data_IF_527690865103
#
_entry.id   IF_527690865103
#
_cell.length_a   1.000
_cell.length_b   1.000
_cell.length_c   1.000
_cell.angle_alpha   90.00
_cell.angle_beta   90.00
_cell.angle_gamma   90.00
#
_symmetry.space_group_name_H-M   'P 1'
#
loop_
_entity.id
_entity.type
_entity.pdbx_description
1 polymer ?
#
# COMPACT_ATOMS: atom_id res chain seq x y z
N UNK A 1 11.65 16.66 1.87
CA UNK A 1 10.41 15.86 2.03
C UNK A 1 10.75 14.73 1.41
N UNK A 2 10.61 13.37 2.10
CA UNK A 2 10.99 12.43 1.56
C UNK A 2 9.43 11.87 1.36
N UNK A 3 9.22 11.20 -0.23
CA UNK A 3 8.35 10.50 -0.58
C UNK A 3 7.77 9.23 -0.45
N UNK A 4 7.19 8.60 -0.23
CA UNK A 4 6.53 7.53 0.41
C UNK A 4 5.37 7.38 -0.90
N UNK A 5 5.42 6.32 -1.95
CA UNK A 5 4.07 5.61 -2.33
C UNK A 5 3.52 4.59 -1.46
N UNK A 6 2.22 4.42 -1.05
CA UNK A 6 1.23 3.34 -0.91
C UNK A 6 0.56 3.14 -1.92
N UNK A 7 1.14 1.76 -2.37
CA UNK A 7 0.78 0.92 -3.97
C UNK A 7 0.84 -0.37 -3.69
N UNK A 8 -0.09 -0.78 -3.90
CA UNK A 8 -0.09 -2.75 -4.15
C UNK A 8 1.02 -3.00 -4.99
N UNK A 9 1.10 -4.00 -4.94
CA UNK A 9 1.97 -4.83 -5.78
C UNK A 9 2.38 -7.04 -5.06
N UNK A 10 2.18 -7.65 -6.29
CA UNK A 10 2.19 -8.68 -5.60
C UNK A 10 3.25 -8.97 -4.96
N UNK A 11 3.03 -10.10 -3.59
CA UNK A 11 4.06 -10.14 -3.04
C UNK A 11 5.28 -9.39 -2.38
N UNK A 12 4.59 -8.34 -2.16
CA UNK A 12 5.45 -7.07 -2.01
C UNK A 12 4.98 -6.09 -0.61
N UNK A 13 5.49 -5.71 0.15
CA UNK A 13 4.73 -4.35 1.02
C UNK A 13 4.02 -3.54 0.28
N UNK A 14 2.84 -2.60 0.83
CA UNK A 14 2.33 -1.77 0.40
C UNK A 14 3.43 -0.57 0.33
N UNK A 15 4.24 -0.28 1.13
CA UNK A 15 5.02 0.98 0.99
C UNK A 15 5.93 1.26 0.20
N UNK A 16 6.55 2.35 -0.66
CA UNK A 16 7.70 2.29 -1.29
C UNK A 16 8.15 3.70 -1.53
N UNK A 17 9.79 4.00 -1.10
CA UNK A 17 10.39 5.14 -1.37
C UNK A 17 10.35 5.74 -2.50
N UNK A 18 10.29 6.85 -2.72
CA UNK A 18 10.24 7.30 -4.24
C UNK A 18 11.07 8.32 -4.35
N UNK A 19 12.09 8.87 -3.60
CA UNK A 19 13.28 10.09 -3.14
C UNK A 19 14.02 9.82 -4.26
N UNK A 20 14.62 11.14 -4.55
CA UNK A 20 15.94 10.70 -5.67
C UNK A 20 17.12 10.12 -5.46
N UNK A 21 17.73 9.95 -4.29
CA UNK A 21 18.41 9.37 -4.10
C UNK A 21 18.20 7.63 -3.44
N UNK A 22 16.78 7.53 -3.12
CA UNK A 22 16.26 6.09 -2.67
C UNK A 22 15.21 5.51 -3.37
N UNK A 23 15.34 4.53 -3.59
CA UNK A 23 14.23 3.75 -4.21
C UNK A 23 13.91 2.43 -3.69
N UNK A 24 12.89 1.81 -3.20
CA UNK A 24 12.74 0.99 -2.65
C UNK A 24 11.39 0.71 -1.91
N UNK A 25 10.99 -1.11 -1.97
CA UNK A 25 10.06 -1.26 -1.14
C UNK A 25 10.10 -1.34 0.57
N UNK A 26 9.39 -0.70 0.94
CA UNK A 26 9.31 -0.60 2.62
C UNK A 26 8.90 -1.13 3.49
N UNK A 27 8.82 -2.22 4.61
CA UNK A 27 8.33 -2.62 5.64
C UNK A 27 7.64 -1.50 6.55
N UNK A 28 6.12 -1.88 6.69
CA UNK A 28 5.87 -0.87 7.51
C UNK A 28 6.16 -1.04 9.09
N UNK A 29 6.55 -2.45 9.30
CA UNK A 29 7.34 -2.03 10.67
C UNK A 29 8.73 -1.39 11.17
N UNK A 30 9.44 -0.99 9.39
CA UNK A 30 10.60 0.10 10.10
C UNK A 30 10.07 1.47 9.82
N UNK A 31 8.90 1.23 10.24
CA UNK A 31 8.30 2.80 10.15
C UNK A 31 7.95 3.28 11.52
N UNK A 32 8.00 4.45 11.94
CA UNK A 32 7.13 4.94 13.50
C UNK A 32 6.05 5.39 13.27
N UNK A 33 5.09 4.31 12.99
CA UNK A 33 3.74 4.45 13.24
C UNK A 33 3.12 3.00 13.92
N UNK A 34 1.35 3.29 14.23
CA UNK A 34 1.19 2.56 14.94
C UNK A 34 1.02 1.05 14.42
N UNK A 35 1.01 0.11 15.59
CA UNK A 35 0.92 -1.20 15.10
C UNK A 35 -0.86 -0.95 14.58
N UNK A 36 -1.65 -0.65 15.27
CA UNK A 36 -3.04 -0.62 14.00
C UNK A 36 -2.72 -0.41 12.67
N UNK A 37 -1.53 0.59 12.23
CA UNK A 37 -2.38 0.89 11.30
C UNK A 37 -1.02 -0.03 10.32
N UNK A 38 0.15 0.06 10.83
CA UNK A 38 1.33 -1.37 10.17
C UNK A 38 -0.11 -3.01 9.53
N UNK A 39 -0.92 -3.09 10.90
CA UNK A 39 -1.84 -4.32 10.47
C UNK A 39 -2.96 -4.27 9.71
N UNK A 40 -3.37 -2.98 9.60
CA UNK A 40 -4.21 -2.68 8.27
C UNK A 40 -3.46 -2.48 6.91
N UNK A 41 -2.41 -1.67 6.90
CA UNK A 41 -1.17 -1.79 5.68
C UNK A 41 -1.03 -3.05 5.10
N UNK A 42 -0.51 -4.08 5.72
CA UNK A 42 -0.18 -5.74 5.89
C UNK A 42 -1.51 -6.17 4.93
N UNK A 43 -2.52 -6.16 6.00
CA UNK A 43 -3.21 -6.58 5.21
C UNK A 43 -4.35 -6.25 4.01
N UNK A 44 -4.30 -5.02 3.64
CA UNK A 44 -4.44 -4.21 2.45
C UNK A 44 -3.26 -4.95 1.02
N UNK A 45 -2.21 -5.17 1.38
CA UNK A 45 -1.38 -5.67 0.58
C UNK A 45 -2.06 -7.45 0.64
N UNK A 46 -2.01 -8.47 1.44
CA UNK A 46 -2.73 -9.31 1.88
C UNK A 46 -3.80 -9.63 0.69
N UNK A 47 -4.56 -8.50 0.56
CA UNK A 47 -6.02 -8.69 0.20
C UNK A 47 -5.75 -8.51 -1.51
N UNK A 48 -4.52 -7.71 -1.99
CA UNK A 48 -4.23 -7.22 -2.95
C UNK A 48 -3.86 -9.07 -3.33
N UNK A 49 -2.51 -9.41 -2.68
CA UNK A 49 -2.52 -10.75 -3.38
C UNK A 49 -2.96 -11.69 -3.41
N UNK A 50 -4.29 -11.97 -2.32
CA UNK A 50 -5.43 -12.41 -3.02
C UNK A 50 -6.24 -12.51 -4.70
N UNK A 51 -5.61 -11.50 -5.17
CA UNK A 51 -6.45 -11.22 -6.44
C UNK A 51 -5.23 -12.36 -7.30
N UNK A 52 -4.38 -12.42 -7.30
CA UNK A 52 -3.47 -13.08 -7.95
C UNK A 52 -3.83 -14.54 -8.62
N UNK A 53 -3.41 -14.83 -10.07
CA UNK A 53 -3.95 -15.76 -10.10
C UNK A 53 -2.47 -16.93 -10.50
N UNK A 54 -2.04 -17.36 -10.13
CA UNK A 54 -0.57 -18.06 -10.02
C UNK A 54 -1.04 -19.11 -11.35
N UNK A 55 -2.09 -19.36 -11.62
CA UNK A 55 -2.26 -20.33 -12.94
C UNK A 55 -2.08 -19.81 -14.02
N UNK A 56 -2.74 -18.36 -14.19
CA UNK A 56 -2.90 -17.46 -15.15
C UNK A 56 -2.82 -16.31 -14.94
N UNK A 57 -1.25 -15.38 -14.67
CA UNK A 57 -1.70 -13.94 -14.25
C UNK A 57 -1.87 -13.31 -15.09
N UNK A 58 -2.52 -13.44 -15.89
CA UNK A 58 -3.45 -12.56 -17.34
C UNK A 58 -4.67 -12.37 -16.29
N UNK A 59 -4.96 -13.42 -16.11
CA UNK A 59 -6.85 -13.33 -15.30
C UNK A 59 -6.44 -12.77 -13.73
N UNK A 60 -5.54 -12.34 -13.28
CA UNK A 60 -5.29 -11.90 -11.80
C UNK A 60 -6.63 -10.55 -11.95
N UNK A 61 -6.76 -10.35 -10.71
CA UNK A 61 -7.74 -8.85 -10.15
C UNK A 61 -8.54 -9.24 -9.58
N UNK A 62 -9.13 -8.60 -9.29
CA UNK A 62 -10.57 -8.55 -8.40
C UNK A 62 -11.70 -9.31 -9.18
N UNK A 63 -12.39 -9.88 -8.46
CA UNK A 63 -13.68 -11.17 -9.00
C UNK A 63 -14.67 -9.90 -9.43
N UNK A 64 -15.33 -8.84 -8.91
CA UNK A 64 -16.12 -7.79 -9.01
C UNK A 64 -15.66 -6.16 -8.82
N UNK A 65 -16.26 -5.38 -10.06
CA UNK A 65 -15.65 -4.01 -9.63
C UNK A 65 -16.27 -3.45 -8.24
N UNK A 66 -17.00 -4.02 -7.67
CA UNK A 66 -17.28 -3.63 -6.24
C UNK A 66 -16.13 -3.87 -5.42
N UNK A 67 -15.64 -5.03 -5.31
CA UNK A 67 -14.01 -5.43 -4.51
C UNK A 67 -13.04 -4.43 -5.16
N UNK A 68 -12.95 -4.35 -6.15
CA UNK A 68 -11.83 -3.19 -6.99
C UNK A 68 -12.33 -1.93 -5.88
N UNK A 69 -13.38 -1.38 -6.31
CA UNK A 69 -13.37 0.33 -5.29
C UNK A 69 -13.75 -0.35 -3.81
N UNK A 70 -14.03 -1.44 -3.37
CA UNK A 70 -14.05 -0.68 -2.19
C UNK A 70 -12.24 -1.16 -1.70
N UNK A 71 -11.57 -1.79 -2.71
CA UNK A 71 -10.37 -1.79 -2.59
C UNK A 71 -9.04 -0.35 -2.47
N UNK A 72 -10.04 0.23 -3.27
CA UNK A 72 -9.13 1.44 -4.16
C UNK A 72 -9.45 2.85 -2.49
N UNK A 73 -10.71 2.42 -2.02
CA UNK A 73 -11.15 3.44 -1.15
C UNK A 73 -10.87 3.01 0.09
N UNK A 74 -10.50 1.62 0.51
CA UNK A 74 -9.72 1.38 1.77
C UNK A 74 -8.08 1.93 1.20
N UNK A 75 -7.31 1.66 0.38
CA UNK A 75 -6.02 2.43 0.09
C UNK A 75 -6.56 3.79 -0.03
N UNK A 76 -7.07 5.06 -0.16
CA UNK A 76 -7.18 6.08 0.23
C UNK A 76 -7.12 6.48 1.74
N UNK A 77 -8.07 5.89 2.61
CA UNK A 77 -8.23 6.19 3.98
C UNK A 77 -7.00 5.45 4.60
N UNK A 78 -5.88 4.47 3.92
CA UNK A 78 -4.49 4.38 4.56
C UNK A 78 -3.31 5.20 4.40
N UNK A 79 -3.64 5.88 2.80
CA UNK A 79 -3.23 7.42 2.78
C UNK A 79 -3.37 8.17 3.64
N UNK A 80 -4.56 8.81 4.26
CA UNK A 80 -4.77 9.66 4.88
C UNK A 80 -4.30 9.50 6.35
N UNK A 81 -4.19 8.33 6.71
CA UNK A 81 -3.64 7.60 8.14
C UNK A 81 -2.26 8.13 8.10
N UNK A 82 -1.18 7.07 7.24
CA UNK A 82 0.08 7.30 7.12
C UNK A 82 0.41 8.95 7.07
N UNK A 83 -0.52 9.44 6.35
CA UNK A 83 0.16 10.90 5.71
C UNK A 83 -0.07 11.72 7.25
N UNK A 84 -0.81 11.58 8.30
CA UNK A 84 -1.23 11.91 9.64
C UNK A 84 0.05 11.30 10.54
N UNK A 85 0.41 10.00 10.41
CA UNK A 85 1.07 9.40 11.57
C UNK A 85 2.56 9.56 11.59
N UNK A 86 2.75 9.68 10.33
CA UNK A 86 4.42 10.40 9.51
C UNK A 86 4.68 11.99 9.36
N UNK A 87 3.22 12.65 10.05
CA UNK A 87 3.49 14.20 9.80
C UNK A 87 4.58 15.03 8.51
N UNK A 88 4.75 15.89 8.59
CA UNK A 88 5.36 16.59 7.73
C UNK A 88 6.64 16.80 6.84
N UNK A 89 7.58 15.32 7.72
CA UNK A 89 8.60 14.98 7.16
C UNK A 89 8.72 13.91 5.69
N UNK A 90 7.19 13.56 5.59
CA UNK A 90 7.10 12.48 4.57
C UNK A 90 5.76 13.28 3.20
N UNK A 91 5.95 13.38 2.58
CA UNK A 91 4.77 13.56 1.48
C UNK A 91 4.45 11.82 1.38
N UNK A 92 3.13 11.62 1.70
CA UNK A 92 2.41 10.19 1.59
C UNK A 92 1.19 10.38 0.09
N UNK A 93 1.88 9.86 -0.83
CA UNK A 93 1.21 9.68 -2.15
C UNK A 93 0.16 8.20 -2.08
N UNK A 94 -0.85 8.37 -2.54
CA UNK A 94 -1.40 6.73 -3.05
C UNK A 94 -1.85 7.01 -4.60
N UNK A 95 -1.20 5.67 -4.95
CA UNK A 95 -1.13 5.30 -6.78
C UNK A 95 -1.90 3.51 -6.29
N UNK A 96 -3.19 3.89 -6.96
CA UNK A 96 -4.10 2.74 -7.54
C UNK A 96 -3.95 2.24 -8.77
#
# INVERSE_FOLDING_TARGET
MKKIKLMADYECYPLWIDSDNEVGNIDPDSLLISDSLKNELNKWSDDYDKTLNSDNPLESGFKTINEEIAFKEKGKCLQEKLQIELGNNYDVIYQS
#
